data_IF_346077629984
#
_entry.id   IF_346077629984
#
_cell.length_a   1.000
_cell.length_b   1.000
_cell.length_c   1.000
_cell.angle_alpha   90.00
_cell.angle_beta   90.00
_cell.angle_gamma   90.00
#
_symmetry.space_group_name_H-M   'P 1'
#
loop_
_entity.id
_entity.type
_entity.pdbx_description
1 polymer ?
#
# COMPACT_ATOMS: atom_id res chain seq x y z
N UNK A 1 8.23 -3.11 30.84
CA UNK A 1 7.12 -3.68 30.47
C UNK A 1 6.03 -2.56 30.08
N UNK A 2 5.85 -1.26 30.70
CA UNK A 2 5.12 -0.13 30.36
C UNK A 2 4.58 0.51 28.92
N UNK A 3 6.28 0.58 28.38
CA UNK A 3 6.74 1.46 27.47
C UNK A 3 5.71 0.75 25.82
N UNK A 4 5.49 -0.37 25.62
CA UNK A 4 4.78 -1.18 24.58
C UNK A 4 3.78 -0.70 24.57
N UNK A 5 3.00 -0.23 25.40
CA UNK A 5 1.33 0.63 25.65
C UNK A 5 1.39 1.40 24.37
N UNK A 6 2.23 2.23 24.70
CA UNK A 6 1.76 3.31 23.64
C UNK A 6 2.13 3.60 22.53
N UNK A 7 3.19 2.40 21.49
CA UNK A 7 2.46 2.26 20.40
C UNK A 7 1.02 2.10 19.78
N UNK A 8 0.70 1.14 20.75
CA UNK A 8 -0.96 0.26 20.48
C UNK A 8 -1.75 1.76 20.34
N UNK A 9 -1.69 2.51 21.46
CA UNK A 9 -2.36 4.00 21.39
C UNK A 9 -2.93 4.61 20.22
N UNK A 10 -1.61 5.26 19.78
CA UNK A 10 -1.41 5.56 18.27
C UNK A 10 -1.93 4.97 17.19
N UNK A 11 -2.71 3.51 17.04
CA UNK A 11 -2.99 3.04 16.18
C UNK A 11 -4.52 2.39 16.11
N UNK A 12 -4.64 3.02 17.51
CA UNK A 12 -6.09 2.75 17.91
C UNK A 12 -7.17 3.82 17.10
N UNK A 13 -6.74 5.17 17.25
CA UNK A 13 -7.18 6.17 16.81
C UNK A 13 -7.77 6.00 15.32
N UNK A 14 -6.73 5.58 13.83
CA UNK A 14 -6.89 5.11 12.89
C UNK A 14 -7.65 4.32 12.57
N UNK A 15 -7.48 2.96 13.44
CA UNK A 15 -8.72 2.07 13.59
C UNK A 15 -10.70 2.18 13.91
N UNK A 16 -10.76 3.13 14.64
CA UNK A 16 -11.61 4.06 14.83
C UNK A 16 -12.03 4.54 13.54
N UNK A 17 -11.22 6.03 12.93
CA UNK A 17 -11.52 6.37 11.87
C UNK A 17 -11.37 5.51 10.76
N UNK A 18 -10.70 4.64 10.63
CA UNK A 18 -11.09 3.45 9.53
C UNK A 18 -12.76 3.30 9.41
N UNK A 19 -13.20 2.63 10.43
CA UNK A 19 -14.31 1.72 10.79
C UNK A 19 -15.96 3.20 10.34
N UNK A 20 -15.38 4.25 10.72
CA UNK A 20 -16.75 5.17 10.44
C UNK A 20 -16.34 5.74 8.91
N UNK A 21 -15.26 5.62 8.91
CA UNK A 21 -14.93 6.32 6.91
C UNK A 21 -14.64 5.40 5.92
N UNK A 22 -14.98 4.11 6.62
CA UNK A 22 -15.31 2.94 5.07
C UNK A 22 -16.59 3.39 4.32
N UNK A 23 -16.04 3.50 2.51
CA UNK A 23 -17.15 3.41 1.50
C UNK A 23 -16.34 2.73 0.99
N UNK A 24 -17.32 2.17 0.06
CA UNK A 24 -16.87 1.01 -0.86
C UNK A 24 -15.96 1.50 -2.18
N UNK A 25 -15.86 2.61 -2.29
CA UNK A 25 -14.88 3.31 -3.20
C UNK A 25 -13.48 3.68 -2.02
N UNK A 26 -12.43 3.44 -2.62
CA UNK A 26 -11.06 4.08 -2.32
C UNK A 26 -11.07 5.38 -2.32
N UNK A 27 -11.72 6.15 -1.39
CA UNK A 27 -11.70 7.52 -0.97
C UNK A 27 -10.37 8.07 -0.48
N UNK A 28 -9.57 8.96 -0.61
CA UNK A 28 -8.70 9.75 0.13
C UNK A 28 -8.91 10.96 1.27
N UNK A 29 -9.29 10.24 1.89
CA UNK A 29 -9.95 10.92 3.27
C UNK A 29 -8.93 11.44 3.98
N UNK A 30 -9.82 12.11 4.85
CA UNK A 30 -8.79 13.09 6.16
C UNK A 30 -7.86 11.76 7.05
N UNK A 31 -8.19 10.39 6.83
CA UNK A 31 -7.17 9.58 7.67
C UNK A 31 -5.78 9.37 7.05
N UNK A 32 -5.52 9.49 5.45
CA UNK A 32 -4.47 9.33 4.99
C UNK A 32 -3.29 10.07 5.38
N UNK A 33 -3.29 11.76 6.12
CA UNK A 33 -2.27 12.60 6.63
C UNK A 33 -2.12 12.18 8.02
N UNK A 34 -3.12 11.39 8.50
CA UNK A 34 -3.30 10.46 9.96
C UNK A 34 -2.14 9.55 10.09
N UNK A 35 -2.49 8.68 8.75
CA UNK A 35 -1.73 7.60 8.88
C UNK A 35 0.08 7.96 9.08
N UNK A 36 0.26 9.15 8.34
CA UNK A 36 1.68 9.52 7.92
C UNK A 36 2.38 9.97 9.39
N UNK A 37 1.14 11.20 10.04
CA UNK A 37 1.53 11.89 11.46
C UNK A 37 1.45 10.30 12.07
N UNK A 38 0.87 9.53 12.38
CA UNK A 38 1.26 8.33 13.22
C UNK A 38 2.66 6.97 12.84
N UNK A 39 2.62 7.34 11.83
CA UNK A 39 4.27 6.45 11.16
C UNK A 39 5.57 7.25 11.87
N UNK A 40 5.43 8.86 11.38
CA UNK A 40 5.98 9.41 12.23
C UNK A 40 6.44 9.06 13.65
N UNK A 41 5.04 9.27 14.53
CA UNK A 41 4.92 9.18 15.95
C UNK A 41 5.80 7.81 16.36
N UNK A 42 5.31 6.68 15.40
CA UNK A 42 5.75 5.39 15.59
C UNK A 42 7.72 5.14 15.47
N UNK A 43 7.98 6.37 14.87
CA UNK A 43 9.89 6.69 14.19
C UNK A 43 10.04 7.72 16.09
N UNK A 44 9.53 8.09 16.16
CA UNK A 44 9.61 9.07 17.37
C UNK A 44 10.12 8.06 18.89
N UNK A 45 8.81 7.29 18.68
CA UNK A 45 9.30 6.32 20.23
C UNK A 45 10.19 5.67 20.00
N UNK A 46 10.54 5.02 18.78
CA UNK A 46 12.25 4.03 18.27
C UNK A 46 12.95 4.91 18.71
N UNK A 47 12.98 5.63 17.93
CA UNK A 47 14.16 6.57 18.19
C UNK A 47 14.70 7.18 19.90
N UNK A 48 13.35 7.45 20.43
CA UNK A 48 13.63 7.77 22.16
C UNK A 48 14.23 6.78 22.77
N UNK A 49 13.04 5.22 22.01
CA UNK A 49 13.64 3.86 22.87
C UNK A 49 15.16 3.70 22.96
N UNK A 50 15.38 3.74 21.66
CA UNK A 50 17.60 3.86 21.06
C UNK A 50 17.93 4.70 21.63
N UNK A 51 17.98 5.88 22.15
CA UNK A 51 18.71 7.03 22.73
C UNK A 51 18.94 6.45 24.30
N UNK A 52 17.82 5.50 25.03
CA UNK A 52 18.59 4.89 26.15
C UNK A 52 19.11 3.93 26.20
N UNK A 53 19.76 3.52 25.03
CA UNK A 53 20.64 1.93 25.41
C UNK A 53 22.30 2.70 25.33
N UNK A 54 23.42 2.49 25.16
CA UNK A 54 24.49 2.58 25.23
C UNK A 54 24.79 2.74 23.92
N UNK A 55 26.03 3.51 23.00
CA UNK A 55 26.46 3.99 21.69
C UNK A 55 26.84 2.47 21.01
N UNK A 56 27.47 1.67 21.92
CA UNK A 56 28.56 0.32 21.67
C UNK A 56 27.30 -0.40 21.25
N UNK A 57 26.35 -0.65 21.65
CA UNK A 57 25.03 -1.71 21.34
C UNK A 57 23.61 -0.93 19.56
N UNK A 58 24.44 -0.11 19.74
CA UNK A 58 23.70 0.87 18.15
C UNK A 58 24.33 0.94 17.38
N UNK A 59 23.44 0.61 16.32
CA UNK A 59 24.04 0.44 14.77
C UNK A 59 24.19 2.51 13.99
N UNK A 60 25.50 2.22 13.38
CA UNK A 60 25.58 3.82 12.65
C UNK A 60 24.15 4.35 12.36
N UNK A 61 23.28 4.19 11.86
CA UNK A 61 21.93 4.73 11.41
C UNK A 61 21.02 4.73 12.79
N UNK A 62 21.01 3.96 13.48
CA UNK A 62 20.33 4.21 15.13
C UNK A 62 20.77 4.82 15.68
N UNK A 63 22.14 5.67 15.70
CA UNK A 63 22.98 6.33 16.46
C UNK A 63 22.12 8.03 16.00
N UNK A 64 22.25 8.05 14.42
CA UNK A 64 22.05 9.29 13.70
C UNK A 64 20.89 9.71 14.14
N UNK A 65 19.82 8.53 14.13
CA UNK A 65 18.39 9.01 14.56
C UNK A 65 18.09 9.32 15.95
N UNK A 66 19.02 8.77 16.97
CA UNK A 66 18.68 8.51 18.40
C UNK A 66 18.61 9.68 19.28
N UNK A 67 17.04 9.54 19.81
CA UNK A 67 17.36 11.01 20.71
C UNK A 67 17.31 10.80 22.32
N UNK A 68 18.67 11.51 22.33
CA UNK A 68 18.51 11.16 24.10
C UNK A 68 18.07 12.02 25.04
N UNK A 69 17.64 13.43 24.34
CA UNK A 69 16.87 14.34 25.31
C UNK A 69 15.33 14.27 24.53
N UNK A 70 14.60 13.85 26.02
CA UNK A 70 13.21 13.85 25.26
C UNK A 70 12.46 14.98 24.98
N UNK A 71 11.98 15.11 23.69
CA UNK A 71 11.28 16.04 23.27
C UNK A 71 10.29 16.71 23.98
N UNK A 72 9.70 17.75 24.03
CA UNK A 72 8.40 18.37 25.14
C UNK A 72 7.01 18.35 24.04
N UNK A 73 5.83 18.42 24.93
CA UNK A 73 4.66 18.81 24.09
C UNK A 73 4.88 19.13 22.59
N UNK A 74 4.92 20.38 22.67
CA UNK A 74 5.47 21.22 21.50
C UNK A 74 6.03 21.13 20.52
N UNK A 75 6.94 20.62 20.83
CA UNK A 75 7.98 19.90 19.73
C UNK A 75 7.44 18.80 19.05
N UNK A 76 6.62 17.62 19.71
CA UNK A 76 5.90 16.95 19.13
C UNK A 76 4.69 17.30 18.20
N UNK A 77 4.37 18.37 18.61
CA UNK A 77 2.96 18.88 17.73
C UNK A 77 4.07 19.20 16.59
N UNK A 78 4.66 20.35 16.46
CA UNK A 78 5.71 21.33 15.67
C UNK A 78 6.27 20.20 15.01
N UNK A 79 6.51 19.25 14.74
CA UNK A 79 7.36 17.69 14.37
C UNK A 79 6.47 17.20 13.81
N UNK A 80 4.72 16.70 14.34
CA UNK A 80 3.73 16.15 13.64
C UNK A 80 3.00 16.86 12.67
N UNK A 81 3.07 17.93 13.04
CA UNK A 81 1.65 19.05 12.32
C UNK A 81 2.71 19.91 10.75
N UNK A 82 4.08 19.42 10.76
CA UNK A 82 5.47 20.11 9.70
C UNK A 82 4.61 20.16 8.35
N UNK A 83 4.05 20.99 7.62
CA UNK A 83 3.19 21.00 6.52
C UNK A 83 3.97 20.48 5.35
N UNK A 84 5.25 20.57 5.20
CA UNK A 84 6.19 19.84 4.23
C UNK A 84 5.75 18.23 4.35
N UNK A 85 5.54 17.65 5.11
CA UNK A 85 5.45 16.11 5.64
C UNK A 85 3.55 16.17 6.31
N UNK A 86 3.16 16.68 6.31
CA UNK A 86 1.66 15.95 6.93
C UNK A 86 0.51 15.75 6.05
N UNK A 87 0.35 15.81 4.63
CA UNK A 87 -0.80 15.68 3.78
C UNK A 87 -0.09 14.15 2.80
N UNK A 88 1.04 13.98 1.91
CA UNK A 88 1.31 12.92 1.82
C UNK A 88 2.84 12.95 1.94
N UNK A 89 3.42 14.05 2.76
CA UNK A 89 4.83 14.14 2.62
C UNK A 89 5.92 13.23 3.12
N UNK A 90 7.60 12.91 2.90
CA UNK A 90 8.21 12.37 3.31
C UNK A 90 8.44 12.36 4.59
N UNK A 91 8.58 10.65 4.89
CA UNK A 91 9.39 10.78 6.37
C UNK A 91 10.09 11.17 6.66
N UNK A 92 10.45 11.89 8.11
CA UNK A 92 12.00 11.80 8.56
C UNK A 92 11.80 11.59 10.08
N UNK A 93 13.12 11.86 10.16
CA UNK A 93 13.48 12.18 12.12
C UNK A 93 13.13 13.01 12.91
N UNK A 94 12.85 12.64 13.72
CA UNK A 94 12.88 14.05 14.81
C UNK A 94 14.44 14.95 14.92
N UNK A 95 15.20 14.20 15.14
CA UNK A 95 16.83 14.55 15.48
C UNK A 95 16.89 15.57 13.92
N UNK A 96 16.39 14.81 12.41
CA UNK A 96 16.35 15.80 11.45
C UNK A 96 15.80 16.95 11.60
N UNK A 97 14.79 17.08 11.97
CA UNK A 97 13.27 18.33 12.34
C UNK A 97 14.63 19.06 13.57
N UNK A 98 15.07 18.69 14.31
CA UNK A 98 15.81 19.53 15.23
C UNK A 98 17.06 20.29 14.57
N UNK A 99 17.56 19.79 13.67
CA UNK A 99 18.94 20.27 12.76
C UNK A 99 18.06 21.16 11.67
N UNK A 100 17.04 21.11 11.09
CA UNK A 100 15.82 21.90 10.02
C UNK A 100 16.35 23.20 11.04
N UNK A 101 15.26 23.43 12.11
CA UNK A 101 14.84 24.25 12.98
C UNK A 101 15.83 24.86 14.11
N UNK A 102 17.38 24.43 14.51
CA UNK A 102 18.45 25.11 14.12
C UNK A 102 19.33 25.62 13.29
N UNK A 103 18.94 25.41 12.20
CA UNK A 103 19.40 25.68 10.53
C UNK A 103 20.91 25.40 10.40
N UNK A 104 21.06 24.01 10.78
CA UNK A 104 22.19 23.19 10.35
C UNK A 104 21.88 23.20 8.64
N UNK A 105 20.85 22.95 8.15
CA UNK A 105 20.84 22.94 6.90
C UNK A 105 21.57 24.32 5.88
N UNK A 106 21.25 25.13 6.57
CA UNK A 106 21.42 26.62 5.79
C UNK A 106 23.43 26.75 5.72
N UNK A 107 23.07 27.88 4.85
CA UNK A 107 24.53 27.89 3.98
C UNK A 107 25.30 28.74 5.79
N UNK A 108 26.57 29.08 5.64
CA UNK A 108 27.02 30.12 6.20
C UNK A 108 26.70 31.44 6.64
N UNK A 109 25.88 31.92 5.46
CA UNK A 109 24.88 33.07 5.66
C UNK A 109 23.91 33.28 6.36
N UNK A 110 23.50 31.59 6.77
CA UNK A 110 22.10 30.97 7.41
C UNK A 110 21.25 31.71 6.62
N UNK A 111 21.22 31.45 4.89
CA UNK A 111 20.44 31.52 3.83
C UNK A 111 19.95 30.42 3.26
N UNK A 112 18.97 29.88 2.55
CA UNK A 112 18.33 28.95 2.29
C UNK A 112 19.72 28.17 0.61
N UNK A 113 20.11 27.14 0.43
CA UNK A 113 21.16 27.36 0.02
C UNK A 113 20.29 27.14 -1.58
N UNK A 114 20.56 27.46 -2.89
CA UNK A 114 20.23 27.94 -4.30
C UNK A 114 20.52 26.72 -4.70
N UNK A 115 21.70 25.82 -4.32
CA UNK A 115 21.79 24.65 -4.74
C UNK A 115 20.59 23.43 -4.76
N UNK A 116 19.43 23.83 -4.01
CA UNK A 116 18.33 23.02 -3.70
C UNK A 116 17.46 23.15 -5.25
N UNK A 117 17.53 24.45 -5.87
CA UNK A 117 16.90 24.70 -6.60
C UNK A 117 16.16 24.40 -7.98
N UNK A 118 17.86 23.74 -8.37
CA UNK A 118 17.97 22.41 -9.48
C UNK A 118 17.19 21.27 -9.34
N UNK A 119 17.64 20.76 -8.39
CA UNK A 119 16.95 19.12 -7.88
C UNK A 119 15.32 19.40 -7.52
N UNK A 120 15.07 20.62 -7.07
CA UNK A 120 13.57 20.94 -7.16
C UNK A 120 12.71 20.66 -8.20
N UNK A 121 13.48 21.51 -9.25
CA UNK A 121 12.68 22.31 -10.46
C UNK A 121 12.85 20.33 -11.12
N UNK A 122 14.03 20.08 -11.18
CA UNK A 122 13.83 18.66 -11.95
C UNK A 122 13.04 17.26 -11.35
N UNK A 123 12.78 17.33 -10.40
CA UNK A 123 11.45 16.66 -9.58
C UNK A 123 10.07 17.34 -10.14
N UNK A 124 9.78 18.47 -9.85
CA UNK A 124 8.88 19.09 -10.53
C UNK A 124 8.51 18.97 -12.04
N UNK A 125 9.21 18.82 -13.34
CA UNK A 125 9.63 18.94 -14.36
C UNK A 125 8.97 16.78 -14.55
N UNK A 126 9.55 15.99 -13.77
CA UNK A 126 9.90 14.89 -13.95
C UNK A 126 8.09 14.53 -13.38
N UNK A 127 7.38 14.94 -12.49
CA UNK A 127 6.44 14.58 -11.86
C UNK A 127 5.36 14.96 -12.69
N UNK A 128 5.08 16.09 -13.34
CA UNK A 128 4.75 16.74 -15.04
C UNK A 128 4.55 15.99 -15.74
N UNK A 129 6.16 15.46 -16.06
CA UNK A 129 5.93 14.39 -17.52
C UNK A 129 5.35 13.38 -17.11
N UNK A 130 5.46 12.73 -15.84
CA UNK A 130 4.79 11.54 -15.14
C UNK A 130 3.12 11.44 -15.15
N UNK A 131 2.65 12.83 -15.03
CA UNK A 131 1.26 12.88 -14.62
C UNK A 131 1.07 12.97 -16.40
N UNK A 132 1.72 13.43 -17.45
CA UNK A 132 0.89 13.55 -18.89
C UNK A 132 0.74 12.16 -19.39
N UNK A 133 1.95 11.06 -19.31
CA UNK A 133 1.94 10.03 -19.53
C UNK A 133 0.78 9.23 -18.86
N UNK A 134 0.77 9.38 -17.40
CA UNK A 134 -0.01 8.56 -16.64
C UNK A 134 -1.74 8.76 -17.25
N UNK A 135 -2.11 10.24 -17.38
CA UNK A 135 -2.85 10.56 -18.20
C UNK A 135 -3.99 9.57 -18.98
N UNK A 136 -2.56 9.85 -20.08
CA UNK A 136 -2.24 9.43 -21.35
C UNK A 136 -2.73 7.95 -21.62
N UNK A 137 -1.84 7.09 -20.92
CA UNK A 137 -2.30 5.60 -20.45
C UNK A 137 -3.44 5.19 -19.65
N UNK A 138 -3.81 6.08 -18.67
CA UNK A 138 -5.21 5.89 -18.15
C UNK A 138 -6.80 5.65 -19.47
N UNK A 139 -6.27 6.70 -20.24
CA UNK A 139 -7.16 6.88 -21.51
C UNK A 139 -7.52 5.07 -22.16
N UNK A 140 -6.23 4.68 -22.27
CA UNK A 140 -6.65 3.62 -23.09
C UNK A 140 -6.23 2.55 -22.02
N UNK A 141 -5.58 2.21 -20.57
CA UNK A 141 -5.94 1.51 -19.97
C UNK A 141 -6.13 1.65 -18.61
N UNK A 142 -7.68 1.51 -17.95
CA UNK A 142 -8.39 1.66 -17.05
C UNK A 142 -7.90 1.32 -16.05
N UNK A 143 -7.45 1.91 -14.74
CA UNK A 143 -6.50 1.70 -13.46
C UNK A 143 -7.56 0.02 -12.96
N UNK A 144 -8.93 0.07 -13.00
CA UNK A 144 -9.65 -1.02 -12.79
C UNK A 144 -9.13 -2.25 -13.78
N UNK A 145 -8.49 -2.43 -15.30
CA UNK A 145 -7.85 -3.34 -15.43
C UNK A 145 -6.67 -4.19 -15.16
N UNK A 146 -5.75 -3.31 -14.26
CA UNK A 146 -4.79 -4.03 -13.39
C UNK A 146 -5.66 -4.99 -12.13
N UNK A 147 -6.75 -4.40 -11.98
CA UNK A 147 -7.49 -5.71 -10.91
C UNK A 147 -8.29 -6.30 -11.60
N UNK A 148 -8.51 -6.25 -12.88
CA UNK A 148 -9.37 -7.51 -12.98
C UNK A 148 -8.71 -8.90 -13.09
N UNK A 149 -10.19 -9.78 -13.09
CA UNK A 149 -9.76 -11.17 -13.48
C UNK A 149 -8.87 -11.45 -14.26
N UNK A 150 -8.86 -10.86 -15.63
CA UNK A 150 -8.63 -11.65 -17.03
C UNK A 150 -7.00 -11.07 -17.00
N UNK A 151 -6.26 -9.44 -16.49
CA UNK A 151 -5.01 -9.27 -15.58
C UNK A 151 -4.67 -10.36 -14.95
N UNK A 152 -5.64 -10.84 -14.06
CA UNK A 152 -4.45 -12.25 -13.06
C UNK A 152 -4.17 -13.42 -13.61
N UNK A 153 -5.54 -13.85 -14.84
CA UNK A 153 -5.43 -14.69 -15.57
C UNK A 153 -4.62 -14.87 -16.55
N UNK A 154 -4.19 -13.95 -17.36
CA UNK A 154 -3.21 -12.91 -18.43
C UNK A 154 -1.76 -13.08 -17.97
N UNK A 155 -1.36 -12.51 -16.71
CA UNK A 155 -0.25 -13.12 -15.50
C UNK A 155 -0.13 -14.23 -15.02
N UNK A 156 -1.43 -15.34 -15.35
CA UNK A 156 -0.69 -16.87 -14.09
C UNK A 156 -0.49 -17.71 -15.71
N UNK A 157 -1.21 -16.73 -16.60
CA UNK A 157 -0.59 -17.84 -18.50
C UNK A 157 0.93 -17.53 -18.17
N UNK A 158 0.99 -16.41 -17.90
CA UNK A 158 2.58 -16.01 -18.63
C UNK A 158 3.17 -16.48 -17.23
N UNK A 159 2.85 -16.75 -16.03
CA UNK A 159 3.79 -17.50 -15.24
C UNK A 159 4.03 -18.82 -15.34
N UNK A 160 3.16 -19.29 -16.30
CA UNK A 160 2.85 -21.21 -16.69
C UNK A 160 1.95 -22.31 -15.59
N UNK A 161 1.26 -21.18 -14.23
CA UNK A 161 0.39 -21.74 -14.05
C UNK A 161 -0.95 -22.35 -14.78
N UNK A 162 -1.52 -21.32 -15.42
CA UNK A 162 -2.43 -21.72 -16.14
C UNK A 162 -2.45 -22.74 -17.37
N UNK A 163 -1.49 -23.68 -17.29
CA UNK A 163 -1.15 -24.87 -17.90
C UNK A 163 -1.73 -25.85 -17.54
N UNK A 164 -2.69 -26.33 -18.79
CA UNK A 164 -3.90 -27.29 -18.50
C UNK A 164 -4.13 -28.72 -19.64
N UNK A 165 -2.64 -28.69 -19.88
CA UNK A 165 -2.48 -29.69 -21.23
C UNK A 165 -2.31 -29.88 -22.51
N UNK A 166 -3.04 -30.97 -22.96
CA UNK A 166 -3.15 -30.72 -24.66
C UNK A 166 -4.49 -30.67 -25.17
N UNK A 167 -5.18 -30.45 -26.33
CA UNK A 167 -6.47 -30.32 -26.75
C UNK A 167 -6.61 -31.70 -26.94
N UNK A 168 -7.37 -32.04 -28.03
CA UNK A 168 -7.68 -33.41 -29.01
C UNK A 168 -6.80 -33.06 -30.13
N UNK A 169 -6.61 -31.89 -30.68
CA UNK A 169 -5.62 -31.04 -32.08
C UNK A 169 -4.03 -31.70 -31.02
N UNK A 170 -3.87 -31.37 -30.01
CA UNK A 170 -2.32 -31.39 -29.89
C UNK A 170 -2.13 -30.19 -29.27
N UNK A 171 -2.88 -29.16 -29.44
CA UNK A 171 -2.54 -27.71 -29.20
C UNK A 171 -2.71 -27.60 -27.46
N UNK A 172 -1.19 -26.70 -27.05
CA UNK A 172 -1.48 -25.99 -25.81
C UNK A 172 -2.81 -25.83 -25.16
N UNK A 173 -3.35 -26.14 -23.93
CA UNK A 173 -4.30 -25.11 -23.44
C UNK A 173 -3.73 -24.34 -22.15
N UNK A 174 -4.13 -23.18 -22.12
CA UNK A 174 -4.05 -22.45 -20.84
C UNK A 174 -5.37 -21.91 -20.55
N UNK A 175 -6.29 -22.91 -19.84
CA UNK A 175 -7.54 -22.47 -19.27
C UNK A 175 -7.32 -22.91 -17.70
N UNK A 176 -6.23 -23.37 -17.04
CA UNK A 176 -5.81 -24.07 -15.75
C UNK A 176 -6.63 -23.36 -14.51
N UNK A 177 -6.42 -22.00 -14.95
CA UNK A 177 -7.21 -20.83 -13.85
C UNK A 177 -8.27 -20.17 -14.60
N UNK A 178 -8.35 -20.30 -15.85
CA UNK A 178 -9.84 -19.53 -16.07
C UNK A 178 -11.02 -19.37 -15.23
N UNK A 179 -11.51 -17.92 -15.42
CA UNK A 179 -12.65 -17.63 -14.02
C UNK A 179 -13.69 -17.06 -14.78
N UNK A 180 -13.59 -16.89 -16.41
CA UNK A 180 -14.99 -16.05 -16.75
C UNK A 180 -15.02 -17.08 -18.20
N UNK A 181 -15.99 -17.44 -18.63
CA UNK A 181 -16.02 -18.07 -20.31
C UNK A 181 -17.15 -16.74 -20.57
N UNK A 182 -16.50 -16.49 -21.46
CA UNK A 182 -17.28 -15.12 -22.30
C UNK A 182 -18.42 -15.48 -22.86
N UNK A 183 -17.94 -16.00 -24.08
CA UNK A 183 -19.03 -16.83 -25.00
C UNK A 183 -20.46 -17.29 -24.57
N UNK A 184 -20.29 -18.27 -23.29
CA UNK A 184 -21.37 -18.88 -22.41
C UNK A 184 -21.87 -18.08 -21.46
N UNK A 185 -21.09 -16.98 -21.22
CA UNK A 185 -21.57 -15.75 -20.47
C UNK A 185 -22.67 -14.97 -20.90
N UNK A 186 -22.10 -14.21 -22.33
CA UNK A 186 -22.73 -13.50 -23.09
C UNK A 186 -23.94 -14.49 -23.95
N UNK A 187 -24.00 -15.68 -24.21
CA UNK A 187 -24.96 -16.34 -24.68
C UNK A 187 -25.93 -17.13 -24.51
N UNK A 188 -25.82 -17.70 -23.11
CA UNK A 188 -26.36 -17.83 -22.00
C UNK A 188 -27.99 -17.34 -21.62
N UNK A 189 -28.64 -18.44 -21.98
CA UNK A 189 -29.82 -17.89 -21.73
C UNK A 189 -30.34 -18.59 -20.45
N UNK A 190 -29.87 -19.42 -20.00
CA UNK A 190 -30.57 -20.58 -18.33
C UNK A 190 -29.41 -20.32 -17.41
N UNK A 191 -29.97 -20.14 -16.08
CA UNK A 191 -29.21 -19.68 -14.94
C UNK A 191 -28.34 -21.01 -14.48
N UNK A 192 -28.00 -22.31 -15.00
CA UNK A 192 -26.48 -23.00 -14.94
C UNK A 192 -25.35 -22.52 -15.55
N UNK A 193 -26.02 -21.63 -17.10
CA UNK A 193 -24.87 -21.29 -17.91
C UNK A 193 -24.41 -19.75 -17.21
N UNK A 194 -24.92 -19.34 -16.68
CA UNK A 194 -24.26 -18.20 -15.67
C UNK A 194 -23.34 -18.69 -14.56
N UNK A 195 -24.02 -19.93 -13.60
CA UNK A 195 -23.31 -20.37 -12.80
C UNK A 195 -22.15 -21.28 -13.12
N UNK A 196 -21.86 -21.50 -14.54
CA UNK A 196 -21.05 -22.00 -15.51
C UNK A 196 -19.96 -21.53 -15.96
N UNK A 197 -19.90 -20.46 -16.05
CA UNK A 197 -19.53 -19.32 -16.88
C UNK A 197 -18.51 -18.02 -16.17
N UNK A 198 -19.03 -17.67 -14.84
CA UNK A 198 -18.51 -16.83 -14.18
C UNK A 198 -18.01 -17.78 -12.84
N UNK A 199 -17.16 -16.81 -12.21
CA UNK A 199 -15.87 -17.22 -10.98
C UNK A 199 -15.83 -18.90 -10.92
N UNK A 200 -15.52 -19.66 -12.46
CA UNK A 200 -15.31 -21.24 -12.64
C UNK A 200 -14.16 -21.79 -11.56
N UNK A 201 -13.63 -21.32 -11.03
CA UNK A 201 -12.09 -21.63 -10.02
C UNK A 201 -12.87 -22.08 -8.78
N UNK A 202 -13.94 -21.08 -8.26
CA UNK A 202 -15.23 -21.47 -7.20
C UNK A 202 -15.51 -22.40 -7.54
N UNK A 203 -16.82 -21.92 -8.37
CA UNK A 203 -17.71 -23.04 -8.36
C UNK A 203 -16.83 -24.15 -8.49
N UNK A 204 -16.08 -24.80 -8.74
CA UNK A 204 -15.10 -26.06 -9.25
C UNK A 204 -14.79 -26.40 -7.72
N UNK A 205 -14.43 -25.23 -7.21
CA UNK A 205 -13.84 -25.99 -5.69
C UNK A 205 -14.99 -26.29 -5.25
N UNK A 206 -16.07 -25.63 -4.66
CA UNK A 206 -17.39 -25.73 -4.39
C UNK A 206 -18.09 -26.95 -4.72
N UNK A 207 -17.98 -27.18 -5.90
CA UNK A 207 -18.53 -28.57 -5.90
C UNK A 207 -17.80 -29.53 -5.76
N UNK A 208 -16.37 -29.41 -6.18
CA UNK A 208 -15.46 -30.98 -5.51
C UNK A 208 -15.59 -31.09 -4.00
N UNK A 209 -15.18 -30.10 -3.40
CA UNK A 209 -14.74 -30.18 -2.00
C UNK A 209 -16.14 -30.14 -1.08
N UNK A 210 -16.78 -29.35 -1.30
CA UNK A 210 -18.27 -29.09 -0.40
C UNK A 210 -19.38 -30.14 -1.14
N UNK A 211 -19.71 -29.50 -2.11
CA UNK A 211 -21.01 -30.21 -2.73
C UNK A 211 -21.16 -31.95 -2.94
N UNK A 212 -19.84 -32.36 -3.63
CA UNK A 212 -19.63 -34.17 -3.51
C UNK A 212 -19.49 -34.87 -2.18
N UNK A 213 -18.67 -34.23 -1.61
CA UNK A 213 -17.83 -34.50 0.01
C UNK A 213 -19.46 -34.52 0.87
N UNK A 214 -20.08 -33.51 0.60
CA UNK A 214 -21.28 -33.60 1.52
C UNK A 214 -22.81 -34.34 1.28
N UNK A 215 -22.56 -35.05 0.02
CA UNK A 215 -23.65 -36.07 -0.48
C UNK A 215 -24.59 -36.83 0.48
N UNK A 216 -23.53 -37.44 1.42
CA UNK A 216 -24.24 -37.71 2.37
C UNK A 216 -25.27 -37.60 3.31
N UNK A 217 -25.56 -36.15 2.72
CA UNK A 217 -26.80 -35.74 3.50
C UNK A 217 -27.57 -35.33 2.89
N UNK A 218 -27.96 -36.36 1.54
CA UNK A 218 -29.09 -36.30 0.82
C UNK A 218 -29.58 -35.42 -0.42
N UNK A 219 -28.31 -34.74 -0.13
CA UNK A 219 -28.20 -33.68 -1.47
C UNK A 219 -27.80 -34.40 -2.88
N UNK A 220 -28.67 -34.19 -3.96
CA UNK A 220 -28.73 -34.97 -5.54
C UNK A 220 -28.26 -33.76 -6.28
#
# INVERSE_FOLDING_TARGET
>A
KKKKKNVFEFQGHLLIGYIYSETDNYDINWTTPFCVMTLRFIGLVMDIYDGHKPADELKTYQIQTSIKKSPNLLEIAAFGYFFCGTFAGPLFTLSRFRSFVAGEFLDSKKEVRISGLMPSLGRFVMACFYIIIYQWGVLWIPNEYFNSPEFFEGAAILAGIAYNGKDLKGNDRWDGVRDVHIKRWEFGLDFQSVIDSFNVGTNTFAKNNLYRRLQWLGNQ
#
